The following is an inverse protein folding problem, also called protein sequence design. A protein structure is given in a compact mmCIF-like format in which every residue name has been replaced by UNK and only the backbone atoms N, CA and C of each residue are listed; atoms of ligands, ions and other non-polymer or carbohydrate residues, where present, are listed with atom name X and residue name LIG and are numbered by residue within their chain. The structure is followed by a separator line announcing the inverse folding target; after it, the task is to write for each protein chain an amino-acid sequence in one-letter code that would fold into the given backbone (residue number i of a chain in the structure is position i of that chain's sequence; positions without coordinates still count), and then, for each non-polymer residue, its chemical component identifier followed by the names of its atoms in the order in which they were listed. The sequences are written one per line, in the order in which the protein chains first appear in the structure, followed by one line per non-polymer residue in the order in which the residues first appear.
data_IF_801359147015
#
_entry.id   IF_801359147015
#
_cell.length_a   1.000
_cell.length_b   1.000
_cell.length_c   1.000
_cell.angle_alpha   90.00
_cell.angle_beta   90.00
_cell.angle_gamma   90.00
#
_symmetry.space_group_name_H-M   'P 1'
#
loop_
_entity.id
_entity.type
_entity.pdbx_description
1 polymer ?
#
# COMPACT_ATOMS: atom_id res chain seq x y z
N UNK A 1 25.60 9.88 10.93
CA UNK A 1 24.23 9.84 10.84
C UNK A 1 23.12 10.91 10.88
N UNK A 2 23.71 11.69 11.52
CA UNK A 2 22.77 13.37 11.72
C UNK A 2 22.46 13.68 10.09
N UNK A 3 23.71 13.75 9.53
CA UNK A 3 24.16 14.36 8.03
C UNK A 3 23.03 13.79 6.95
N UNK A 4 22.74 12.20 7.24
CA UNK A 4 21.36 11.64 6.83
C UNK A 4 20.36 11.96 6.92
N UNK A 5 20.09 11.96 8.24
CA UNK A 5 18.48 12.73 9.02
C UNK A 5 17.76 13.51 8.28
N UNK A 6 19.05 14.85 8.46
CA UNK A 6 18.49 16.15 7.93
C UNK A 6 18.76 16.27 6.46
N UNK A 7 19.48 15.65 5.89
CA UNK A 7 19.47 15.79 4.06
C UNK A 7 18.75 14.45 3.57
N UNK A 8 18.37 13.56 3.95
CA UNK A 8 17.94 12.60 3.39
C UNK A 8 18.66 11.79 2.11
N UNK A 9 19.48 11.67 1.96
CA UNK A 9 20.05 11.43 0.39
C UNK A 9 19.35 10.11 -0.14
N UNK A 10 19.50 9.78 -1.23
CA UNK A 10 18.83 8.84 -2.27
C UNK A 10 19.46 7.59 -1.56
N UNK A 11 21.18 7.40 -1.45
CA UNK A 11 21.64 6.28 -1.39
C UNK A 11 23.15 6.57 -0.78
N UNK A 12 23.37 5.83 0.30
CA UNK A 12 24.43 5.97 1.28
C UNK A 12 25.30 5.00 1.20
N UNK A 13 26.47 5.24 0.50
CA UNK A 13 28.12 4.97 0.68
C UNK A 13 28.84 4.90 2.07
N UNK A 14 29.33 4.23 2.60
CA UNK A 14 30.10 4.14 3.87
C UNK A 14 30.84 2.55 3.54
N UNK A 15 32.13 3.54 4.36
CA UNK A 15 32.60 2.86 4.74
C UNK A 15 32.52 1.64 5.87
N UNK A 16 33.35 0.04 5.86
CA UNK A 16 32.68 -0.54 6.97
C UNK A 16 34.03 -0.19 7.67
N UNK A 17 35.10 -0.11 7.47
CA UNK A 17 36.50 0.33 8.79
C UNK A 17 36.53 2.19 8.93
N UNK A 18 35.89 2.21 9.80
CA UNK A 18 35.50 4.13 10.35
C UNK A 18 36.05 3.69 11.64
N UNK A 19 37.13 4.85 12.55
CA UNK A 19 36.98 5.20 13.57
C UNK A 19 35.62 5.45 14.47
N UNK A 20 35.39 5.57 15.16
CA UNK A 20 34.47 6.01 16.74
C UNK A 20 33.04 4.68 16.56
N UNK A 21 32.72 4.69 15.54
CA UNK A 21 31.36 4.20 14.63
C UNK A 21 31.75 3.25 13.72
N UNK A 22 31.75 2.16 13.40
CA UNK A 22 32.05 1.58 12.03
C UNK A 22 30.61 1.44 10.91
N UNK A 23 30.82 1.31 9.81
CA UNK A 23 29.57 1.03 8.81
C UNK A 23 28.25 0.27 9.78
N UNK A 24 28.83 -0.83 10.15
CA UNK A 24 27.73 -1.40 11.16
C UNK A 24 26.97 -0.58 11.79
N UNK A 25 27.43 0.06 12.85
CA UNK A 25 26.90 0.27 13.63
C UNK A 25 26.37 1.96 12.94
N UNK A 26 26.47 2.16 11.87
CA UNK A 26 25.92 3.48 11.44
C UNK A 26 24.37 3.15 10.23
N UNK A 27 24.51 1.48 9.73
CA UNK A 27 23.65 0.94 9.08
C UNK A 27 22.06 1.16 10.69
N UNK A 28 23.04 0.61 12.03
CA UNK A 28 22.10 -0.06 12.66
C UNK A 28 20.99 1.21 13.78
N UNK A 29 22.35 2.68 13.34
CA UNK A 29 21.72 3.16 13.76
C UNK A 29 20.75 4.37 13.05
N UNK A 30 20.58 4.52 11.61
CA UNK A 30 19.89 4.89 10.59
C UNK A 30 18.48 4.20 10.49
N UNK A 31 18.91 2.68 10.45
CA UNK A 31 17.59 1.95 10.49
C UNK A 31 16.34 2.16 11.68
N UNK A 32 16.44 2.74 12.45
CA UNK A 32 15.96 3.28 14.00
C UNK A 32 14.95 4.19 13.54
N UNK A 33 15.18 4.97 12.83
CA UNK A 33 14.64 6.28 12.06
C UNK A 33 13.64 5.93 11.05
N UNK A 34 12.54 5.87 10.78
CA UNK A 34 11.54 5.36 9.51
C UNK A 34 11.81 6.43 8.30
N UNK A 35 12.20 7.38 8.25
CA UNK A 35 12.88 8.51 6.89
C UNK A 35 14.03 8.00 6.61
N UNK A 36 15.00 7.30 7.42
CA UNK A 36 16.17 6.86 6.88
C UNK A 36 16.30 5.29 6.99
N UNK A 37 15.25 4.21 7.57
CA UNK A 37 15.71 2.83 7.25
C UNK A 37 15.28 2.51 5.99
N UNK A 38 14.92 3.18 4.57
CA UNK A 38 14.35 3.36 3.53
C UNK A 38 15.53 3.89 2.50
N UNK A 39 16.57 4.17 2.79
CA UNK A 39 17.83 4.81 1.86
C UNK A 39 18.53 3.38 2.06
N UNK A 40 18.57 3.25 0.64
CA UNK A 40 19.75 2.20 -0.27
C UNK A 40 21.10 2.21 0.76
N UNK A 41 21.45 1.47 1.37
CA UNK A 41 22.84 1.63 1.94
C UNK A 41 23.95 1.21 1.34
N UNK A 42 25.15 0.88 0.67
CA UNK A 42 26.09 0.08 -0.12
C UNK A 42 27.34 0.22 0.63
N UNK A 43 27.60 -1.23 1.83
CA UNK A 43 29.49 -1.35 2.30
C UNK A 43 30.31 -1.07 1.53
N UNK A 44 31.05 -0.15 1.48
CA UNK A 44 32.19 -0.39 1.35
C UNK A 44 33.59 -0.82 2.08
N UNK A 45 34.13 -2.36 1.53
CA UNK A 45 34.95 -3.24 2.26
C UNK A 45 36.16 -3.05 1.95
N UNK A 46 37.33 -3.37 2.46
CA UNK A 46 38.52 -3.81 2.23
C UNK A 46 38.70 -5.25 2.37
N UNK A 47 38.17 -6.00 3.60
CA UNK A 47 37.73 -7.54 3.52
C UNK A 47 36.54 -8.14 2.71
N UNK A 48 37.16 -8.71 1.88
CA UNK A 48 36.79 -9.71 1.17
C UNK A 48 35.69 -11.12 1.91
N UNK A 49 36.38 -11.30 2.98
CA UNK A 49 35.39 -12.28 3.45
C UNK A 49 34.16 -12.73 3.93
N UNK A 50 33.87 -14.11 3.06
CA UNK A 50 32.73 -14.36 3.11
C UNK A 50 31.85 -14.25 4.36
N UNK A 51 32.56 -14.24 5.54
CA UNK A 51 31.43 -14.10 6.42
C UNK A 51 31.26 -12.79 7.20
N UNK A 52 32.19 -11.84 6.82
CA UNK A 52 31.68 -10.24 6.99
C UNK A 52 30.72 -9.87 5.77
N UNK A 53 30.25 -9.72 4.29
CA UNK A 53 29.80 -10.06 3.49
C UNK A 53 28.14 -10.47 4.21
N UNK A 54 28.15 -11.70 4.98
CA UNK A 54 26.89 -12.13 5.76
C UNK A 54 26.55 -11.44 6.43
N UNK A 55 27.12 -11.10 7.39
CA UNK A 55 26.64 -10.03 8.12
C UNK A 55 25.95 -9.20 8.46
N UNK A 56 26.64 -8.08 7.04
CA UNK A 56 25.55 -6.94 6.96
C UNK A 56 24.63 -7.36 5.60
N UNK A 57 24.42 -8.35 5.08
CA UNK A 57 23.29 -8.51 4.33
C UNK A 57 22.20 -9.17 5.70
N UNK A 58 22.22 -9.75 6.60
CA UNK A 58 21.83 -9.93 7.24
C UNK A 58 20.85 -8.89 8.39
N UNK A 59 22.12 -7.92 8.51
CA UNK A 59 21.73 -6.42 8.65
C UNK A 59 21.02 -5.59 7.99
N UNK A 60 20.58 -6.18 6.74
CA UNK A 60 19.28 -4.99 5.50
C UNK A 60 20.60 -4.75 5.38
N UNK A 61 21.77 -4.57 5.12
CA UNK A 61 22.39 -3.62 3.49
C UNK A 61 22.32 -4.36 2.34
N UNK A 62 21.99 -3.48 1.58
CA UNK A 62 21.83 -3.49 0.15
C UNK A 62 22.76 -4.04 -1.47
N UNK A 63 23.62 -3.86 -0.49
CA UNK A 63 25.27 -4.51 -1.37
C UNK A 63 26.58 -3.85 -0.57
N UNK A 64 27.26 -5.16 -1.43
CA UNK A 64 29.12 -4.34 -0.61
C UNK A 64 29.61 -4.28 -1.53
N UNK A 65 30.61 -3.44 -1.79
CA UNK A 65 31.86 -3.16 -2.80
C UNK A 65 32.82 -3.44 -2.29
N UNK A 66 33.91 -4.07 -2.78
CA UNK A 66 35.17 -4.58 -2.17
C UNK A 66 36.54 -3.36 -2.95
N UNK A 67 37.29 -3.10 -2.11
CA UNK A 67 38.06 -1.76 -2.45
C UNK A 67 39.31 -2.87 -2.66
N UNK A 68 40.31 -2.47 -3.94
CA UNK A 68 39.34 -1.36 -4.74
C UNK A 68 38.69 -1.79 -5.59
N UNK A 69 37.77 -0.96 -5.72
CA UNK A 69 37.10 -1.13 -7.24
C UNK A 69 37.14 -0.23 -8.18
N UNK A 70 37.02 -0.71 -9.32
CA UNK A 70 36.56 0.43 -10.95
C UNK A 70 35.11 1.15 -10.45
N UNK A 71 35.49 1.99 -11.80
CA UNK A 71 34.72 3.41 -11.30
C UNK A 71 32.95 2.62 -11.99
N UNK A 72 33.69 2.16 -13.05
CA UNK A 72 31.84 1.33 -13.29
C UNK A 72 31.87 1.26 -12.47
N UNK A 73 32.24 -0.20 -11.88
CA UNK A 73 31.74 -1.23 -10.70
C UNK A 73 30.55 -0.70 -10.12
N UNK A 74 31.06 1.13 -9.38
CA UNK A 74 30.52 1.55 -8.50
C UNK A 74 29.60 1.96 -8.92
N UNK A 75 29.62 2.78 -10.05
CA UNK A 75 28.13 2.99 -10.53
C UNK A 75 27.26 2.03 -11.06
N UNK A 76 27.43 1.33 -11.45
CA UNK A 76 26.59 -0.41 -11.54
C UNK A 76 26.16 -0.65 -10.40
N UNK A 77 26.71 -0.62 -9.38
CA UNK A 77 26.21 -1.03 -8.16
C UNK A 77 25.29 0.49 -7.50
N UNK A 78 25.82 1.51 -7.43
CA UNK A 78 25.10 2.89 -7.44
C UNK A 78 23.55 2.79 -8.25
N UNK A 79 23.61 2.57 -9.49
CA UNK A 79 22.74 2.73 -10.09
C UNK A 79 21.33 1.45 -10.31
N UNK A 80 21.78 0.08 -9.90
CA UNK A 80 21.16 -1.33 -9.61
C UNK A 80 20.04 -0.65 -8.05
N UNK A 81 20.69 -0.24 -7.40
CA UNK A 81 20.10 0.29 -6.00
C UNK A 81 19.40 1.34 -6.21
N UNK A 82 19.69 2.33 -6.77
CA UNK A 82 18.92 3.34 -7.06
C UNK A 82 17.60 2.73 -7.87
N UNK A 83 17.46 2.44 -9.00
CA UNK A 83 16.45 2.00 -9.71
C UNK A 83 15.52 0.80 -8.92
N UNK A 84 16.22 -0.04 -7.96
CA UNK A 84 15.64 -0.99 -7.00
C UNK A 84 14.72 -0.13 -6.25
N UNK A 85 15.48 0.74 -5.21
CA UNK A 85 15.10 1.89 -4.46
C UNK A 85 13.96 2.71 -5.18
N UNK A 86 14.03 3.39 -6.40
CA UNK A 86 13.29 4.07 -7.11
C UNK A 86 11.94 3.52 -7.07
N UNK A 87 12.59 1.70 -7.67
CA UNK A 87 10.82 1.11 -8.28
C UNK A 87 10.30 0.71 -7.25
N UNK A 88 11.25 0.49 -5.48
CA UNK A 88 10.27 0.51 -4.51
C UNK A 88 9.23 1.57 -4.01
N UNK A 89 9.85 3.18 -4.46
CA UNK A 89 9.19 4.05 -4.36
C UNK A 89 8.26 4.58 -4.52
N UNK A 90 8.34 4.25 -6.08
CA UNK A 90 7.82 4.40 -6.97
C UNK A 90 6.13 3.87 -6.92
N UNK A 91 4.94 4.86 -7.08
CA UNK A 91 3.15 4.72 -7.66
C UNK A 91 3.50 4.25 -9.07
N UNK A 92 4.55 3.61 -9.24
CA UNK A 92 4.62 3.49 -10.53
C UNK A 92 4.01 1.57 -10.34
N UNK A 93 3.82 1.19 -9.69
CA UNK A 93 3.01 -0.14 -9.37
C UNK A 93 1.59 0.05 -8.95
N UNK A 94 0.76 1.13 -8.89
CA UNK A 94 -0.27 1.45 -8.95
C UNK A 94 -1.15 1.43 -10.13
N UNK A 95 -0.19 1.19 -11.31
CA UNK A 95 -0.92 0.39 -12.51
C UNK A 95 -0.50 -0.28 -13.29
N UNK A 96 -1.53 -1.48 -14.42
CA UNK A 96 -0.80 -2.63 -14.50
C UNK A 96 0.27 -2.64 -15.68
N UNK A 97 0.49 -1.77 -16.27
CA UNK A 97 1.81 -1.64 -16.64
C UNK A 97 3.24 -1.80 -15.88
N UNK A 98 2.90 -0.83 -14.69
CA UNK A 98 4.20 -0.84 -14.06
C UNK A 98 3.98 -1.96 -12.64
N UNK A 99 2.84 -3.01 -12.38
CA UNK A 99 2.84 -3.90 -12.06
C UNK A 99 3.26 -5.13 -13.05
N UNK A 100 3.20 -5.21 -13.73
CA UNK A 100 3.54 -6.38 -14.52
C UNK A 100 5.28 -5.95 -15.48
N UNK A 101 5.81 -4.49 -15.09
CA UNK A 101 7.55 -4.20 -14.99
C UNK A 101 8.17 -5.21 -13.57
N UNK A 102 7.54 -4.83 -13.08
CA UNK A 102 7.10 -5.03 -11.20
C UNK A 102 7.96 -6.69 -11.46
N UNK A 103 6.41 -7.59 -11.87
CA UNK A 103 6.16 -8.68 -11.50
C UNK A 103 7.77 -9.66 -12.76
N UNK A 104 7.62 -8.51 -14.02
CA UNK A 104 8.94 -9.29 -14.69
C UNK A 104 10.35 -8.94 -14.63
N UNK A 105 10.74 -7.71 -13.80
CA UNK A 105 12.04 -7.78 -13.23
C UNK A 105 11.76 -8.62 -12.13
N UNK A 106 11.31 -8.57 -11.14
CA UNK A 106 11.48 -9.72 -10.39
C UNK A 106 11.33 -10.76 -10.87
N UNK A 107 10.66 -11.43 -11.34
CA UNK A 107 11.41 -12.97 -11.88
C UNK A 107 12.52 -13.46 -12.68
N UNK A 108 12.85 -11.96 -13.45
CA UNK A 108 14.41 -11.90 -13.95
C UNK A 108 15.66 -12.22 -12.96
N UNK A 109 15.32 -12.09 -11.10
CA UNK A 109 16.14 -11.72 -10.14
C UNK A 109 15.95 -13.39 -9.34
N UNK A 110 14.76 -13.90 -9.85
CA UNK A 110 14.52 -14.99 -9.10
C UNK A 110 14.41 -16.19 -10.38
N UNK A 111 14.45 -17.69 -9.94
CA UNK A 111 14.53 -18.97 -10.82
C UNK A 111 12.66 -19.05 -10.95
N UNK A 112 11.93 -18.11 -10.29
CA UNK A 112 10.00 -18.44 -10.75
C UNK A 112 10.14 -17.89 -12.67
N UNK A 113 8.66 -18.60 -13.19
CA UNK A 113 8.91 -18.24 -14.56
C UNK A 113 8.51 -16.88 -14.67
N UNK A 114 8.59 -16.49 -15.71
CA UNK A 114 7.84 -15.30 -15.80
C UNK A 114 6.28 -15.10 -15.93
N UNK A 115 5.92 -14.68 -14.46
CA UNK A 115 4.71 -14.59 -14.64
C UNK A 115 3.63 -13.45 -15.10
N UNK A 116 4.58 -12.39 -15.71
CA UNK A 116 4.14 -11.56 -16.36
C UNK A 116 3.37 -11.50 -17.65
N UNK A 117 3.47 -12.64 -17.81
CA UNK A 117 2.98 -13.28 -19.47
C UNK A 117 1.34 -14.28 -19.16
N UNK A 118 0.46 -13.79 -19.77
CA UNK A 118 -0.57 -14.40 -19.85
C UNK A 118 -1.51 -13.64 -18.38
N UNK A 119 -1.20 -12.97 -18.03
CA UNK A 119 -2.01 -11.35 -16.94
C UNK A 119 -2.95 -10.89 -18.44
N UNK A 120 -4.53 -11.05 -17.96
CA UNK A 120 -5.60 -9.95 -18.64
C UNK A 120 -6.12 -9.60 -17.77
N UNK A 121 -6.63 -8.25 -18.00
CA UNK A 121 -7.32 -7.20 -17.78
C UNK A 121 -8.45 -7.56 -17.46
N UNK A 122 -9.35 -7.85 -16.46
CA UNK A 122 -10.74 -8.58 -16.58
C UNK A 122 -11.92 -7.49 -16.83
N UNK A 123 -12.63 -6.93 -17.27
CA UNK A 123 -13.89 -5.87 -16.89
C UNK A 123 -15.01 -6.42 -16.11
N UNK A 124 -14.62 -5.77 -15.33
CA UNK A 124 -16.16 -5.94 -14.12
C UNK A 124 -17.39 -4.88 -14.16
N UNK A 125 -18.55 -4.96 -14.20
CA UNK A 125 -19.64 -4.19 -13.95
C UNK A 125 -19.88 -3.54 -12.58
N UNK A 126 -20.07 -2.46 -12.89
CA UNK A 126 -21.08 -1.92 -11.42
C UNK A 126 -22.15 -3.13 -10.74
N UNK A 127 -21.44 -3.95 -9.41
CA UNK A 127 -21.81 -4.75 -8.90
C UNK A 127 -22.33 -6.14 -8.93
N UNK A 128 -20.79 -6.53 -9.98
CA UNK A 128 -20.50 -7.77 -9.97
C UNK A 128 -19.71 -7.83 -8.98
N UNK A 129 -20.02 -9.48 -8.58
CA UNK A 129 -18.84 -9.65 -7.50
C UNK A 129 -17.92 -10.36 -7.97
N UNK A 130 -16.70 -9.97 -6.85
CA UNK A 130 -15.18 -10.77 -7.42
C UNK A 130 -14.83 -11.85 -6.58
N UNK A 131 -15.83 -11.63 -5.46
CA UNK A 131 -15.22 -13.27 -4.61
C UNK A 131 -15.81 -13.00 -3.17
N UNK A 132 -16.69 -14.17 -3.25
CA UNK A 132 -17.48 -14.57 -1.88
C UNK A 132 -16.98 -15.00 -0.51
N UNK A 133 -16.90 -15.19 0.79
CA UNK A 133 -16.69 -15.24 2.35
C UNK A 133 -16.75 -16.84 2.08
N UNK A 134 -15.94 -17.38 2.65
CA UNK A 134 -16.14 -18.73 2.88
C UNK A 134 -15.77 -19.86 1.10
N UNK A 135 -15.68 -19.08 0.44
CA UNK A 135 -14.98 -19.68 -1.21
C UNK A 135 -13.67 -19.73 -1.22
N UNK A 136 -13.22 -20.50 -1.64
CA UNK A 136 -11.21 -21.15 -1.61
C UNK A 136 -10.75 -19.88 -2.60
N UNK A 137 -9.61 -19.25 -1.64
CA UNK A 137 -8.84 -18.40 -1.81
C UNK A 137 -7.74 -18.76 -2.54
N UNK A 138 -7.93 -18.97 -4.54
CA UNK A 138 -6.59 -19.32 -5.40
C UNK A 138 -6.73 -18.15 -6.15
N UNK A 139 -7.21 -16.75 -6.05
CA UNK A 139 -6.97 -15.58 -6.73
C UNK A 139 -6.61 -14.39 -5.52
N UNK A 140 -5.60 -13.72 -6.43
CA UNK A 140 -5.30 -12.41 -5.78
C UNK A 140 -5.27 -11.52 -6.69
N UNK A 141 -6.21 -10.57 -6.39
CA UNK A 141 -6.92 -8.96 -7.14
C UNK A 141 -6.78 -7.89 -7.20
N UNK A 142 -5.61 -7.36 -8.88
CA UNK A 142 -5.08 -6.38 -8.63
C UNK A 142 -5.72 -5.16 -9.24
N UNK A 143 -6.25 -3.91 -8.66
CA UNK A 143 -7.13 -3.20 -9.19
C UNK A 143 -6.28 -2.12 -10.02
N UNK A 144 -6.85 -1.87 -11.77
CA UNK A 144 -6.31 -1.09 -12.30
C UNK A 144 -7.18 0.21 -12.55
N UNK A 145 -8.42 -0.32 -12.89
CA UNK A 145 -9.33 0.90 -12.44
C UNK A 145 -11.00 0.41 -11.95
N UNK A 146 -11.40 1.77 -11.33
CA UNK A 146 -12.46 1.52 -10.70
C UNK A 146 -12.57 1.33 -9.13
N UNK A 147 -13.70 1.06 -8.62
CA UNK A 147 -13.35 1.23 -6.94
C UNK A 147 -14.47 -0.14 -6.87
N UNK A 148 -13.37 -1.02 -5.77
CA UNK A 148 -14.33 -2.41 -5.11
C UNK A 148 -14.33 -2.21 -3.79
N UNK A 149 -15.71 -2.86 -3.08
CA UNK A 149 -15.45 -2.89 -1.60
C UNK A 149 -15.73 -4.01 -1.31
N UNK A 150 -15.14 -4.21 -0.10
CA UNK A 150 -15.05 -5.38 0.88
C UNK A 150 -16.07 -5.32 2.20
N UNK A 151 -16.40 -6.46 2.43
CA UNK A 151 -18.02 -6.75 2.83
C UNK A 151 -18.04 -7.67 3.75
N UNK A 152 -18.33 -7.89 5.01
CA UNK A 152 -19.17 -9.14 5.64
C UNK A 152 -20.43 -9.07 5.82
N UNK A 153 -21.16 -10.04 5.56
CA UNK A 153 -22.69 -10.28 6.08
C UNK A 153 -23.04 -10.67 7.24
N UNK A 154 -23.28 -9.42 8.29
CA UNK A 154 -23.89 -9.80 9.53
C UNK A 154 -24.77 -10.35 9.76
N UNK A 155 -25.55 -11.08 10.92
CA UNK A 155 -26.78 -11.78 11.31
C UNK A 155 -28.03 -11.14 10.84
N UNK A 156 -28.21 -10.15 10.74
CA UNK A 156 -29.02 -9.52 10.74
C UNK A 156 -29.77 -9.56 8.81
N UNK A 157 -28.41 -9.78 7.97
CA UNK A 157 -28.70 -10.01 6.52
C UNK A 157 -27.88 -8.50 5.99
N UNK A 158 -27.63 -7.78 6.91
CA UNK A 158 -26.90 -6.25 6.30
C UNK A 158 -25.69 -6.63 5.95
N UNK A 159 -24.85 -5.76 5.11
CA UNK A 159 -23.79 -5.50 5.20
C UNK A 159 -23.23 -4.60 6.07
N UNK A 160 -21.70 -4.94 6.59
CA UNK A 160 -20.78 -4.44 7.00
C UNK A 160 -19.25 -4.03 6.14
N UNK A 161 -19.06 -2.95 5.59
CA UNK A 161 -18.09 -2.61 5.12
C UNK A 161 -16.84 -2.90 5.69
N UNK A 162 -16.30 -3.47 5.43
CA UNK A 162 -14.45 -3.66 5.92
C UNK A 162 -13.73 -2.82 5.10
N UNK A 163 -13.59 -2.51 3.78
CA UNK A 163 -13.19 -1.81 3.23
C UNK A 163 -13.44 -1.14 1.75
N UNK A 164 -12.45 -0.09 1.55
CA UNK A 164 -12.67 0.66 -0.15
C UNK A 164 -11.94 0.25 -0.27
N UNK A 165 -11.46 0.22 -1.90
CA UNK A 165 -10.29 -0.54 -2.77
C UNK A 165 -10.00 -0.14 -3.80
N UNK A 166 -9.00 1.07 -4.38
CA UNK A 166 -9.25 2.18 -5.89
C UNK A 166 -8.06 1.34 -6.45
N UNK A 167 -7.82 2.22 -7.61
CA UNK A 167 -6.32 1.78 -8.76
C UNK A 167 -4.88 1.32 -8.01
N UNK A 168 -4.34 0.18 -7.97
CA UNK A 168 -3.32 -0.24 -7.36
C UNK A 168 -3.58 -0.51 -6.23
N UNK A 169 -4.40 -1.03 -5.78
CA UNK A 169 -4.83 -1.68 -4.29
C UNK A 169 -5.20 -3.08 -4.94
N UNK A 170 -4.43 -3.80 -4.10
CA UNK A 170 -4.38 -5.46 -3.76
C UNK A 170 -5.97 -6.15 -2.83
N UNK A 171 -6.21 -6.81 -3.27
CA UNK A 171 -7.31 -7.60 -2.42
C UNK A 171 -7.29 -8.86 -2.74
N UNK A 172 -7.96 -9.49 -1.15
CA UNK A 172 -7.98 -11.14 -1.17
C UNK A 172 -6.33 -11.25 -0.69
N UNK A 173 -5.90 -10.69 -0.54
CA UNK A 173 -3.88 -10.95 0.15
C UNK A 173 -4.52 -11.87 1.51
N UNK A 174 -4.69 -11.46 2.32
CA UNK A 174 -5.10 -11.98 3.56
C UNK A 174 -5.50 -13.56 3.72
N UNK A 175 -6.83 -13.60 3.10
CA UNK A 175 -7.59 -15.14 2.26
C UNK A 175 -6.16 -15.92 1.82
N UNK A 176 -5.56 -15.46 0.95
CA UNK A 176 -4.12 -16.24 0.39
C UNK A 176 -3.35 -16.69 1.31
N UNK A 177 -2.93 -15.88 2.18
CA UNK A 177 -2.04 -16.11 3.07
C UNK A 177 -2.48 -16.62 4.11
N UNK A 178 -3.75 -17.03 4.88
CA UNK A 178 -4.64 -17.62 5.81
C UNK A 178 -4.35 -19.37 5.84
N UNK A 179 -4.50 -20.00 6.46
CA UNK A 179 -3.80 -21.36 6.55
C UNK A 179 -5.02 -22.35 6.47
N UNK A 180 -6.21 -21.48 6.23
CA UNK A 180 -7.89 -21.92 5.57
C UNK A 180 -8.35 -21.97 3.97
N UNK A 181 -7.74 -21.10 4.01
CA UNK A 181 -7.02 -20.86 2.57
C UNK A 181 -8.43 -20.83 2.04
N UNK A 182 -9.53 -20.38 2.38
CA UNK A 182 -10.86 -18.93 1.76
C UNK A 182 -11.08 -17.65 2.19
N UNK A 183 -11.57 -17.38 1.21
CA UNK A 183 -11.87 -16.02 1.38
C UNK A 183 -12.45 -15.74 2.45
N UNK A 184 -11.85 -14.52 3.74
CA UNK A 184 -12.44 -13.85 5.04
C UNK A 184 -13.70 -13.21 4.61
N UNK A 185 -13.95 -12.61 3.56
CA UNK A 185 -14.97 -11.48 3.30
C UNK A 185 -15.43 -11.48 2.09
N UNK A 186 -16.77 -10.98 1.48
CA UNK A 186 -16.73 -10.54 0.26
C UNK A 186 -16.17 -9.68 -0.49
N UNK A 187 -16.25 -9.35 -1.85
CA UNK A 187 -15.82 -8.21 -2.50
C UNK A 187 -16.54 -8.20 -3.85
N UNK A 188 -16.91 -7.04 -3.86
CA UNK A 188 -18.09 -6.20 -5.19
C UNK A 188 -17.57 -5.38 -5.43
N UNK A 189 -17.93 -4.79 -6.79
CA UNK A 189 -17.34 -3.61 -8.16
C UNK A 189 -18.59 -2.26 -7.30
N UNK A 190 -18.30 -1.38 -7.30
CA UNK A 190 -19.19 -0.24 -6.96
C UNK A 190 -19.33 0.50 -7.96
N UNK A 191 -18.00 0.33 -9.28
CA UNK A 191 -18.12 0.92 -10.39
C UNK A 191 -17.37 0.54 -11.26
N UNK A 192 -17.78 -0.07 -12.49
CA UNK A 192 -16.89 -0.30 -13.99
C UNK A 192 -15.31 -0.05 -13.41
N UNK A 193 -14.92 -1.88 -13.41
CA UNK A 193 -13.65 -1.83 -12.95
C UNK A 193 -12.84 -3.15 -14.26
N UNK A 194 -11.46 -2.67 -14.43
CA UNK A 194 -10.63 -3.02 -14.48
C UNK A 194 -9.86 -3.71 -13.69
N UNK A 195 -9.56 -5.14 -13.49
CA UNK A 195 -8.58 -6.12 -12.73
C UNK A 195 -8.40 -7.14 -13.16
N UNK A 196 -6.95 -6.87 -12.73
CA UNK A 196 -5.84 -8.09 -13.07
C UNK A 196 -5.85 -9.19 -11.85
N UNK A 197 -6.32 -10.58 -12.45
CA UNK A 197 -6.25 -11.80 -11.50
C UNK A 197 -5.07 -12.52 -11.72
N UNK A 198 -4.48 -12.39 -10.48
CA UNK A 198 -3.05 -13.20 -10.04
C UNK A 198 -3.10 -14.43 -9.75
N UNK A 199 -3.22 -15.61 -9.99
CA UNK A 199 -3.16 -16.89 -9.31
C UNK A 199 -2.23 -16.89 -8.17
N UNK A 200 -2.61 -17.95 -6.97
CA UNK A 200 -2.15 -17.71 -5.39
C UNK A 200 -0.82 -18.43 -5.64
N UNK A 201 -0.48 -19.43 -6.61
CA UNK A 201 0.67 -20.13 -7.06
C UNK A 201 1.96 -18.72 -7.26
N UNK A 202 1.22 -18.40 -8.10
CA UNK A 202 1.99 -16.95 -8.68
C UNK A 202 2.70 -15.68 -7.54
N UNK A 203 1.45 -15.54 -6.82
CA UNK A 203 1.39 -14.84 -5.76
C UNK A 203 3.37 -14.86 -4.92
N UNK A 204 2.37 -16.48 -4.13
CA UNK A 204 3.40 -17.16 -3.07
C UNK A 204 4.46 -17.24 -4.07
N UNK A 205 4.95 -17.50 -4.91
CA UNK A 205 6.41 -17.37 -5.86
C UNK A 205 6.61 -16.41 -5.64
N UNK A 206 6.38 -15.56 -5.67
CA UNK A 206 7.00 -14.00 -5.95
C UNK A 206 7.37 -13.57 -3.95
N UNK A 207 6.05 -14.05 -3.41
CA UNK A 207 6.24 -13.64 -2.45
C UNK A 207 7.20 -13.89 -1.38
N UNK A 208 7.75 -15.41 -1.86
CA UNK A 208 8.32 -16.16 -0.70
C UNK A 208 10.12 -16.41 -1.27
N UNK A 209 10.25 -15.80 -3.08
CA UNK A 209 11.09 -16.07 -4.15
C UNK A 209 12.04 -14.44 -4.00
N UNK A 210 11.42 -13.69 -3.68
CA UNK A 210 11.49 -12.51 -3.92
C UNK A 210 11.52 -11.42 -2.77
N UNK A 211 12.81 -11.11 -1.96
CA UNK A 211 12.59 -10.06 -0.66
C UNK A 211 12.12 -8.66 -0.93
N UNK A 212 12.24 -7.94 -2.03
CA UNK A 212 11.71 -6.94 -2.82
C UNK A 212 10.12 -6.86 -2.40
N UNK A 213 9.55 -7.99 -2.95
CA UNK A 213 8.36 -7.94 -3.42
C UNK A 213 7.56 -8.45 -1.80
N UNK A 214 8.24 -9.48 -1.07
CA UNK A 214 8.14 -9.50 0.41
C UNK A 214 7.84 -8.80 1.09
N UNK A 215 8.81 -7.47 1.43
CA UNK A 215 9.29 -6.41 1.73
C UNK A 215 7.96 -5.61 1.09
N UNK A 216 7.10 -5.06 -0.12
CA UNK A 216 6.21 -4.27 -0.49
C UNK A 216 5.12 -4.55 0.48
N UNK A 217 4.78 -6.10 0.30
CA UNK A 217 3.44 -6.53 0.51
C UNK A 217 3.70 -6.32 2.08
N UNK A 218 5.18 -7.07 3.21
CA UNK A 218 5.18 -6.77 4.26
C UNK A 218 4.25 -5.08 4.68
N UNK A 219 5.16 -4.01 4.27
CA UNK A 219 4.67 -2.50 4.43
C UNK A 219 3.14 -2.55 4.07
N UNK A 220 2.47 -2.90 2.33
CA UNK A 220 0.94 -2.84 2.98
C UNK A 220 0.51 -3.88 3.91
N UNK A 221 0.53 -4.92 4.17
CA UNK A 221 -0.32 -5.43 5.76
C UNK A 221 0.08 -4.15 6.47
N UNK A 222 0.88 -4.27 6.82
CA UNK A 222 1.38 -3.25 8.17
C UNK A 222 1.16 -1.93 8.27
N UNK A 223 0.59 -1.16 7.00
CA UNK A 223 0.02 0.03 6.85
C UNK A 223 -1.34 0.10 6.91
N UNK A 224 -2.21 -1.10 6.37
CA UNK A 224 -3.22 -1.17 6.38
C UNK A 224 -3.94 -1.76 8.11
N UNK A 225 -2.46 -2.63 9.03
CA UNK A 225 -3.00 -2.70 9.95
C UNK A 225 -3.23 -1.73 10.55
N UNK A 226 -2.17 -1.01 10.59
CA UNK A 226 -2.70 0.42 11.38
C UNK A 226 -3.68 1.35 10.66
N UNK A 227 -4.22 1.40 9.71
CA UNK A 227 -5.44 2.14 9.30
C UNK A 227 -6.64 1.35 10.08
N UNK A 228 -6.66 -0.09 10.35
CA UNK A 228 -7.22 -0.69 10.70
C UNK A 228 -7.99 -0.18 12.13
N UNK A 229 -6.42 -0.10 12.79
CA UNK A 229 -6.43 -0.17 14.44
C UNK A 229 -7.16 1.14 14.74
N UNK A 230 -6.39 2.57 13.99
CA UNK A 230 -7.36 3.81 13.93
C UNK A 230 -8.82 3.71 13.56
N UNK A 231 -8.91 3.28 13.10
CA UNK A 231 -10.44 3.17 12.74
C UNK A 231 -10.85 2.64 13.74
N UNK A 232 -10.82 1.08 14.68
CA UNK A 232 -11.09 0.83 15.69
C UNK A 232 -11.39 1.67 16.83
N UNK A 233 -10.17 2.20 17.09
CA UNK A 233 -10.03 3.74 18.35
C UNK A 233 -11.17 4.80 17.80
N UNK A 234 -11.34 4.61 16.78
CA UNK A 234 -12.23 5.63 16.02
C UNK A 234 -13.78 5.43 16.09
N UNK A 235 -14.10 4.30 16.05
CA UNK A 235 -15.51 3.54 16.61
C UNK A 235 -15.81 3.59 17.79
N UNK A 236 -14.29 3.22 18.52
CA UNK A 236 -14.86 3.58 20.33
C UNK A 236 -14.96 4.23 21.28
N UNK A 237 -14.24 5.58 20.22
CA UNK A 237 -14.23 6.97 21.49
C UNK A 237 -14.61 7.89 20.36
N UNK A 238 -14.47 8.56 18.86
CA UNK A 238 -14.62 9.73 18.29
C UNK A 238 -16.16 9.52 18.53
N UNK A 239 -16.55 10.82 18.07
CA UNK A 239 -17.85 11.45 17.79
C UNK A 239 -18.48 10.63 16.17
N UNK A 240 -19.11 10.59 15.96
CA UNK A 240 -20.02 10.01 14.47
C UNK A 240 -19.24 11.28 13.10
N UNK A 241 -19.43 12.59 13.92
CA UNK A 241 -18.85 13.65 12.73
C UNK A 241 -17.34 13.98 12.66
N UNK A 242 -16.53 13.30 13.79
CA UNK A 242 -15.10 13.31 13.62
C UNK A 242 -15.01 11.78 13.16
N UNK A 243 -15.64 11.00 12.72
CA UNK A 243 -15.12 9.56 12.16
C UNK A 243 -15.66 10.06 10.34
N UNK A 244 -16.81 10.59 10.44
CA UNK A 244 -17.06 11.13 8.59
C UNK A 244 -15.95 12.04 8.48
N UNK A 245 -15.91 12.36 8.92
CA UNK A 245 -14.59 13.66 8.46
C UNK A 245 -13.04 12.56 8.17
N UNK A 246 -12.42 11.92 9.20
CA UNK A 246 -11.46 11.05 8.76
C UNK A 246 -11.40 10.03 7.57
N UNK A 247 -12.84 8.95 7.59
CA UNK A 247 -13.42 8.53 6.38
C UNK A 247 -13.19 8.81 5.37
N UNK A 248 -13.58 10.67 5.03
CA UNK A 248 -13.72 11.44 3.78
C UNK A 248 -12.46 12.08 3.71
N UNK A 249 -11.38 12.07 4.83
CA UNK A 249 -10.43 12.37 4.27
C UNK A 249 -8.97 11.24 3.84
N UNK A 250 -9.73 10.05 4.52
CA UNK A 250 -8.66 8.19 3.85
C UNK A 250 -9.52 8.36 2.59
N UNK A 251 -10.53 8.30 1.98
CA UNK A 251 -10.89 8.47 0.71
C UNK A 251 -10.32 9.30 -0.60
N UNK A 252 -10.06 10.70 0.08
CA UNK A 252 -9.37 11.73 -0.46
C UNK A 252 -7.81 11.42 -1.07
N UNK A 253 -7.39 11.07 0.21
CA UNK A 253 -5.61 10.13 0.42
C UNK A 253 -5.93 9.29 -1.10
N UNK A 254 -6.90 8.20 -0.83
CA UNK A 254 -7.01 7.17 -1.94
C UNK A 254 -7.41 7.36 -3.51
N UNK A 255 -7.51 8.92 -3.46
CA UNK A 255 -8.23 9.65 -4.77
C UNK A 255 -9.49 9.25 -5.33
N UNK A 256 -10.42 8.53 -4.21
CA UNK A 256 -11.83 8.08 -4.47
C UNK A 256 -12.66 9.25 -4.53
N UNK A 257 -12.10 10.19 -3.61
CA UNK A 257 -12.85 11.63 -3.70
C UNK A 257 -11.94 12.73 -4.12
N UNK A 258 -12.15 13.69 -4.95
CA UNK A 258 -11.53 14.53 -5.60
C UNK A 258 -12.12 16.45 -4.63
N UNK A 259 -11.21 17.05 -5.34
CA UNK A 259 -11.68 18.43 -4.74
C UNK A 259 -12.01 19.09 -6.19
N UNK A 260 -12.78 18.74 -7.61
CA UNK A 260 -13.31 18.84 -8.78
C UNK A 260 -14.64 18.49 -8.89
N UNK A 261 -15.47 18.86 -9.80
CA UNK A 261 -16.81 18.49 -10.27
C UNK A 261 -16.49 17.10 -11.55
N UNK A 262 -15.35 17.28 -11.59
CA UNK A 262 -15.21 15.98 -12.51
C UNK A 262 -14.35 14.79 -12.53
N UNK A 263 -14.31 14.77 -11.39
CA UNK A 263 -13.56 13.28 -10.82
C UNK A 263 -14.55 13.00 -9.73
N UNK A 264 -14.20 11.61 -8.90
CA UNK A 264 -14.50 11.42 -7.48
C UNK A 264 -15.79 10.56 -7.92
N UNK A 265 -15.81 8.87 -6.84
CA UNK A 265 -16.91 8.06 -6.86
C UNK A 265 -18.25 8.46 -6.74
N UNK A 266 -19.40 7.94 -6.55
CA UNK A 266 -20.29 8.64 -6.31
C UNK A 266 -20.50 7.10 -4.68
N UNK A 267 -20.44 7.48 -3.61
CA UNK A 267 -20.29 6.58 -2.81
C UNK A 267 -22.08 6.80 -1.86
N UNK A 268 -22.93 5.33 -2.04
CA UNK A 268 -23.95 4.85 -1.09
C UNK A 268 -23.94 5.02 0.22
N UNK A 269 -25.27 5.65 0.62
CA UNK A 269 -25.06 6.11 2.00
C UNK A 269 -24.73 4.94 3.29
N UNK A 270 -25.44 3.97 2.72
CA UNK A 270 -25.49 2.96 3.14
C UNK A 270 -24.02 2.62 3.84
N UNK A 271 -22.96 2.51 2.67
CA UNK A 271 -21.72 1.77 2.70
C UNK A 271 -20.94 2.75 2.96
N UNK A 272 -20.93 4.05 3.13
CA UNK A 272 -20.60 5.23 3.79
C UNK A 272 -20.51 5.39 5.50
N UNK A 273 -21.87 4.76 5.91
CA UNK A 273 -22.43 4.53 7.16
C UNK A 273 -21.74 3.18 7.84
N UNK A 274 -21.63 2.45 6.95
CA UNK A 274 -20.83 0.90 7.30
C UNK A 274 -19.40 1.28 7.19
N UNK A 275 -18.51 2.35 6.80
CA UNK A 275 -17.13 2.60 6.94
C UNK A 275 -17.19 3.72 8.12
N UNK A 276 -18.12 4.41 8.49
CA UNK A 276 -17.90 5.44 9.66
C UNK A 276 -18.48 4.48 10.90
N UNK A 277 -19.05 3.58 10.60
CA UNK A 277 -19.50 2.89 11.80
C UNK A 277 -20.67 3.05 12.07
N UNK A 278 -21.81 3.15 11.43
CA UNK A 278 -23.02 4.38 12.49
C UNK A 278 -24.19 4.03 11.57
N UNK A 279 -25.81 4.69 11.73
CA UNK A 279 -26.38 4.69 10.83
C UNK A 279 -26.86 5.32 9.44
N UNK A 280 -27.38 5.12 8.90
CA UNK A 280 -27.75 5.71 7.25
C UNK A 280 -27.69 7.05 7.48
N UNK A 281 -29.04 6.84 8.49
CA UNK A 281 -29.55 8.32 9.20
C UNK A 281 -28.46 9.47 9.64
N UNK A 282 -27.64 9.03 10.17
CA UNK A 282 -26.52 9.48 11.23
C UNK A 282 -25.41 9.99 10.33
N UNK A 283 -24.96 9.13 9.72
CA UNK A 283 -23.91 9.53 8.44
C UNK A 283 -24.36 10.69 7.62
N UNK A 284 -25.57 10.65 6.67
CA UNK A 284 -26.52 11.65 6.07
C UNK A 284 -26.55 13.03 6.96
N UNK A 285 -26.63 12.72 7.76
CA UNK A 285 -26.95 14.20 8.66
C UNK A 285 -25.74 15.08 8.90
N UNK A 286 -25.15 14.10 9.27
CA UNK A 286 -23.55 14.69 8.85
C UNK A 286 -22.67 14.91 8.07
N UNK A 287 -23.25 14.57 6.39
CA UNK A 287 -22.85 15.24 5.36
C UNK A 287 -23.66 16.34 5.23
N UNK A 288 -24.80 16.44 5.96
CA UNK A 288 -25.79 17.66 5.07
C UNK A 288 -25.01 18.68 6.26
N UNK A 289 -24.70 18.51 7.04
CA UNK A 289 -24.22 19.74 8.81
C UNK A 289 -22.69 20.11 7.62
N UNK A 290 -21.89 19.00 6.82
CA UNK A 290 -20.60 19.79 6.60
C UNK A 290 -20.59 20.04 4.96
N UNK A 291 -21.77 19.87 4.32
CA UNK A 291 -22.21 20.91 3.45
C UNK A 291 -23.08 22.06 3.53
N UNK A 292 -23.84 22.12 4.56
CA UNK A 292 -24.13 23.67 4.81
C UNK A 292 -22.93 24.60 5.25
N UNK A 293 -21.70 23.98 6.17
CA UNK A 293 -20.46 24.37 6.24
C UNK A 293 -19.87 25.12 5.01
N UNK A 294 -19.64 24.02 4.30
CA UNK A 294 -19.36 24.80 2.90
C UNK A 294 -17.70 23.67 3.09
N UNK A 295 -17.69 22.96 4.27
CA UNK A 295 -16.69 21.80 3.99
C UNK A 295 -16.79 20.64 2.66
N UNK A 296 -17.82 20.61 2.15
CA UNK A 296 -18.15 19.66 1.14
C UNK A 296 -19.50 20.28 0.10
N UNK A 297 -19.20 19.67 -0.93
CA UNK A 297 -20.24 19.73 -2.11
C UNK A 297 -20.95 18.76 -2.06
N UNK A 298 -22.50 18.34 -2.84
CA UNK A 298 -22.60 17.45 -3.61
C UNK A 298 -23.39 17.17 -5.08
N UNK A 299 -22.62 16.76 -5.65
CA UNK A 299 -23.66 17.06 -7.24
C UNK A 299 -24.75 15.99 -7.78
N UNK A 300 -25.02 15.92 -8.67
CA UNK A 300 -26.73 15.18 -8.93
C UNK A 300 -26.02 13.44 -8.93
N UNK A 301 -24.94 13.12 -9.09
CA UNK A 301 -24.96 11.59 -8.96
C UNK A 301 -24.32 11.40 -7.69
N UNK A 302 -24.77 12.34 -6.42
CA UNK A 302 -24.81 12.03 -5.17
C UNK A 302 -23.03 12.07 -4.60
N UNK A 303 -21.89 12.31 -5.75
CA UNK A 303 -20.81 12.59 -5.51
C UNK A 303 -20.45 13.55 -4.56
N UNK A 304 -19.37 12.97 -3.74
CA UNK A 304 -18.72 14.15 -2.84
C UNK A 304 -17.80 14.76 -3.17
N UNK A 305 -17.58 16.14 -2.93
CA UNK A 305 -16.61 16.87 -3.43
C UNK A 305 -16.14 17.91 -2.24
N UNK A 306 -14.92 17.83 -2.54
CA UNK A 306 -14.26 18.39 -0.73
C UNK A 306 -13.64 19.71 -1.72
N UNK A 307 -14.46 20.98 -0.70
CA UNK A 307 -14.45 22.06 -0.65
C UNK A 307 -13.09 22.76 0.35
N UNK A 308 -13.48 22.29 1.61
CA UNK A 308 -12.31 22.95 2.50
C UNK A 308 -11.51 21.79 3.07
N UNK A 309 -10.32 21.38 2.86
CA UNK A 309 -9.77 20.14 3.11
C UNK A 309 -9.58 20.12 4.56
N UNK A 310 -8.69 21.65 4.55
CA UNK A 310 -8.34 21.68 6.16
C UNK A 310 -9.22 22.44 7.31
N UNK A 311 -10.54 22.51 7.02
CA UNK A 311 -11.70 22.59 7.68
C UNK A 311 -12.19 21.15 8.26
N UNK A 312 -12.04 20.41 7.24
CA UNK A 312 -12.30 18.81 7.41
C UNK A 312 -11.43 17.97 8.15
N UNK A 313 -10.35 18.33 8.35
CA UNK A 313 -9.12 17.77 8.82
C UNK A 313 -8.86 18.61 10.70
N UNK A 314 -9.59 19.77 11.01
CA UNK A 314 -9.53 20.17 11.94
C UNK A 314 -11.37 19.11 12.80
N UNK A 315 -11.93 19.00 11.88
CA UNK A 315 -13.09 18.04 11.95
C UNK A 315 -12.61 16.67 12.69
N UNK A 316 -11.80 16.22 11.66
CA UNK A 316 -10.89 14.82 12.07
C UNK A 316 -10.09 14.74 13.25
N UNK A 317 -9.28 15.56 13.75
CA UNK A 317 -8.42 15.91 15.03
C UNK A 317 -9.53 16.14 16.17
N UNK A 318 -10.00 16.80 15.92
CA UNK A 318 -11.32 17.52 17.85
C UNK A 318 -12.34 16.22 17.16
#
# INVERSE_FOLDING_TARGET
VEKALTFKPDIILCDVMMPIMDGYGVLRELAKHSGTATIPFIFLTAKAERADMRLGMDMGADDYLTKPFKKQELLDAINSRLKKNDFLRSEIANTYQGLNTFLQEASKQTDVRDISKGRELRRYKKKDCIFEEGKKANTLFFIETGTVKTYKLIESGKEFVTGIWGPGDFIGQLSLLNVNGHYLENAAVMESAEICEIPKADFTGLLYGNPTVSRKFIDMISNSLTEIQEQLIAMAFAPVRQRTAKALLQMVKKGMIQNNFEGGIAIPRDDLAGIVGTTKESAVRTLTDFKNEGLIAMDSGRRIILLNPEGLKMEADF
#
